data_IF_225860731281
#
_entry.id   IF_225860731281
#
_cell.length_a   1.000
_cell.length_b   1.000
_cell.length_c   1.000
_cell.angle_alpha   90.00
_cell.angle_beta   90.00
_cell.angle_gamma   90.00
#
_symmetry.space_group_name_H-M   'P 1'
#
loop_
_entity.id
_entity.type
_entity.pdbx_description
1 polymer ?
#
# COMPACT_ATOMS: atom_id res chain seq x y z
N UNK A 1 14.58 20.08 -15.81
CA UNK A 1 14.14 18.89 -14.84
C UNK A 1 15.26 17.62 -14.63
N UNK A 2 15.67 17.19 -13.25
CA UNK A 2 16.28 16.33 -13.01
C UNK A 2 15.90 14.83 -13.17
N UNK A 3 16.35 13.85 -13.74
CA UNK A 3 15.97 12.66 -13.22
C UNK A 3 16.76 11.83 -12.27
N UNK A 4 16.42 11.21 -11.27
CA UNK A 4 17.03 10.21 -10.71
C UNK A 4 16.45 8.86 -10.72
N UNK A 5 17.47 7.79 -11.17
CA UNK A 5 17.26 6.38 -10.97
C UNK A 5 17.47 5.88 -9.59
N UNK A 6 16.26 5.27 -9.05
CA UNK A 6 16.34 4.94 -7.93
C UNK A 6 17.13 3.49 -7.38
N UNK A 7 17.40 2.52 -8.27
CA UNK A 7 18.10 1.68 -8.17
C UNK A 7 17.50 0.60 -7.46
N UNK A 8 16.67 0.43 -6.99
CA UNK A 8 15.88 -0.23 -6.04
C UNK A 8 14.56 -0.66 -6.70
N UNK A 9 14.22 -1.62 -5.85
CA UNK A 9 12.43 -2.56 -5.83
C UNK A 9 12.11 -2.06 -4.44
N UNK A 10 12.85 -1.86 -3.74
CA UNK A 10 12.33 -2.10 -2.05
C UNK A 10 11.55 -0.76 -2.01
N UNK A 11 9.93 -0.81 -1.81
CA UNK A 11 9.24 0.57 -1.56
C UNK A 11 9.93 1.13 -0.31
N UNK A 12 10.42 0.79 0.72
CA UNK A 12 10.45 1.57 2.13
C UNK A 12 11.70 2.83 1.43
N UNK A 13 12.65 1.97 0.58
CA UNK A 13 13.83 2.95 0.24
C UNK A 13 13.43 3.95 -0.60
N UNK A 14 12.13 3.53 -2.23
CA UNK A 14 12.25 4.54 -2.80
C UNK A 14 11.29 5.51 -2.46
N UNK A 15 10.30 5.16 -1.12
CA UNK A 15 9.52 6.80 -0.31
C UNK A 15 10.78 6.99 0.31
N UNK A 16 11.73 6.98 0.95
CA UNK A 16 12.51 7.09 1.65
C UNK A 16 13.65 8.10 0.83
N UNK A 17 13.79 7.84 -0.52
CA UNK A 17 14.25 8.69 -1.27
C UNK A 17 13.63 9.49 -2.02
N UNK A 18 12.07 9.96 -2.33
CA UNK A 18 11.28 10.53 -2.47
C UNK A 18 11.23 11.73 -1.57
N UNK A 19 11.13 11.41 -0.22
CA UNK A 19 10.91 12.27 0.99
C UNK A 19 12.20 12.82 1.63
N UNK A 20 13.90 12.15 1.28
CA UNK A 20 14.96 12.68 0.91
C UNK A 20 15.11 14.20 0.21
N UNK A 21 14.31 13.89 -1.19
CA UNK A 21 14.56 14.88 -2.07
C UNK A 21 13.77 16.01 -1.32
N UNK A 22 12.38 15.64 -1.23
CA UNK A 22 11.44 16.27 -1.00
C UNK A 22 11.89 17.53 0.40
N UNK A 23 12.28 17.22 1.29
CA UNK A 23 13.10 18.00 2.90
C UNK A 23 14.03 18.27 2.76
N UNK A 24 15.27 16.90 2.75
CA UNK A 24 16.83 17.87 2.84
C UNK A 24 17.50 18.19 2.06
N UNK A 25 17.43 17.38 0.77
CA UNK A 25 18.57 17.62 -0.48
C UNK A 25 17.61 18.71 -1.66
N UNK A 26 17.31 19.63 -1.22
CA UNK A 26 16.61 20.05 -1.71
C UNK A 26 17.20 20.51 -3.36
N UNK A 27 17.05 20.11 -4.04
CA UNK A 27 17.17 20.49 -5.50
C UNK A 27 16.64 21.45 -6.25
N UNK A 28 17.25 22.51 -6.99
CA UNK A 28 16.80 23.45 -7.76
C UNK A 28 15.23 23.64 -8.85
N UNK A 29 15.83 22.08 -9.60
CA UNK A 29 15.12 22.06 -10.67
C UNK A 29 13.60 20.85 -10.12
N UNK A 30 12.58 20.41 -11.11
CA UNK A 30 11.79 19.60 -10.84
C UNK A 30 12.84 18.25 -10.99
N UNK A 31 12.65 17.09 -9.59
CA UNK A 31 12.61 15.96 -9.56
C UNK A 31 12.09 14.73 -10.44
N UNK A 32 12.19 14.32 -11.21
CA UNK A 32 11.45 13.32 -11.36
C UNK A 32 11.95 11.40 -11.51
N UNK A 33 11.63 11.49 -10.55
CA UNK A 33 11.52 9.47 -10.03
C UNK A 33 10.42 8.82 -11.29
N UNK A 34 11.08 7.37 -11.79
CA UNK A 34 10.31 6.27 -12.47
C UNK A 34 11.28 4.79 -11.88
N UNK A 35 10.22 4.73 -11.26
CA UNK A 35 10.22 3.45 -10.49
C UNK A 35 9.44 2.18 -10.18
N UNK A 36 9.58 0.61 -9.80
CA UNK A 36 8.82 0.22 -9.14
C UNK A 36 9.09 -0.71 -8.00
N UNK A 37 8.31 -1.58 -7.73
CA UNK A 37 8.47 -2.40 -6.53
C UNK A 37 8.19 -3.67 -6.58
N UNK A 38 8.84 -4.20 -5.68
CA UNK A 38 8.12 -6.15 -5.05
C UNK A 38 6.85 -5.96 -4.63
N UNK A 39 5.81 -7.01 -4.94
CA UNK A 39 4.21 -6.71 -4.69
C UNK A 39 4.51 -5.60 -3.21
N UNK A 40 3.63 -4.95 -3.00
CA UNK A 40 3.42 -4.09 -2.04
C UNK A 40 1.90 -3.41 -2.46
N UNK A 41 1.62 -2.89 -1.00
CA UNK A 41 0.20 -2.13 -0.85
C UNK A 41 0.28 -0.93 0.03
N UNK A 42 0.06 0.16 -1.06
CA UNK A 42 0.45 1.48 -0.58
C UNK A 42 -0.96 2.38 -0.27
N UNK A 43 -1.25 1.83 1.00
CA UNK A 43 -2.10 2.65 1.68
C UNK A 43 -2.20 3.89 2.15
N UNK A 44 -3.28 4.68 1.26
CA UNK A 44 -3.03 6.16 1.57
C UNK A 44 -3.32 7.00 3.24
N UNK A 45 -2.95 8.16 3.34
CA UNK A 45 -2.27 9.06 5.04
C UNK A 45 -3.41 8.34 5.80
N UNK A 46 -4.61 8.91 4.97
CA UNK A 46 -6.05 8.86 5.98
C UNK A 46 -6.74 7.28 5.99
N UNK A 47 -6.37 6.65 5.21
CA UNK A 47 -6.96 5.31 5.24
C UNK A 47 -6.88 4.22 6.71
N UNK A 48 -7.55 3.73 7.06
CA UNK A 48 -7.81 2.32 8.02
C UNK A 48 -7.22 1.03 7.59
N UNK A 49 -5.93 0.87 7.93
CA UNK A 49 -5.35 -0.19 6.93
C UNK A 49 -5.92 -1.68 6.92
N UNK A 50 -6.68 -1.99 8.33
CA UNK A 50 -7.41 -3.24 8.46
C UNK A 50 -8.52 -3.30 7.43
N UNK A 51 -9.16 -2.16 6.93
CA UNK A 51 -10.85 -2.51 6.45
C UNK A 51 -10.20 -2.41 4.68
N UNK A 52 -8.50 -1.76 4.16
CA UNK A 52 -8.50 -1.48 3.06
C UNK A 52 -7.85 -2.86 2.53
N UNK A 53 -7.34 -3.71 3.13
CA UNK A 53 -6.36 -4.73 3.07
C UNK A 53 -6.88 -6.13 3.95
N UNK A 54 -6.41 -7.21 2.64
CA UNK A 54 -6.58 -8.70 3.11
C UNK A 54 -5.51 -8.90 3.60
N UNK A 55 -5.09 -8.69 5.26
CA UNK A 55 -3.75 -9.14 6.21
C UNK A 55 -3.15 -10.47 5.81
N UNK A 56 -3.97 -11.53 5.83
CA UNK A 56 -3.52 -12.87 5.66
C UNK A 56 -3.33 -13.49 4.58
N UNK A 57 -3.80 -12.96 3.53
CA UNK A 57 -2.90 -13.10 2.33
C UNK A 57 -1.82 -12.31 1.99
N UNK A 58 -1.81 -11.38 2.61
CA UNK A 58 -0.71 -10.56 2.29
C UNK A 58 0.47 -10.67 3.01
N UNK A 59 0.37 -11.06 4.34
CA UNK A 59 1.40 -11.89 5.26
C UNK A 59 1.62 -13.79 4.65
N UNK A 60 0.66 -13.66 3.83
CA UNK A 60 1.25 -15.22 2.61
C UNK A 60 2.07 -14.99 1.85
N UNK A 61 1.49 -14.49 0.92
CA UNK A 61 2.45 -13.98 -0.21
C UNK A 61 3.64 -12.93 -0.20
N UNK A 62 4.06 -12.57 1.37
CA UNK A 62 5.08 -11.30 1.40
C UNK A 62 5.18 -10.32 0.54
N UNK A 63 3.71 -9.47 0.86
CA UNK A 63 3.29 -8.47 -0.12
C UNK A 63 3.91 -7.29 1.20
N UNK A 64 4.31 -6.10 0.74
CA UNK A 64 4.86 -5.30 1.34
C UNK A 64 3.76 -4.43 1.77
N UNK A 65 3.80 -3.99 2.70
CA UNK A 65 2.70 -2.49 3.06
C UNK A 65 3.41 -1.25 3.86
N UNK A 66 2.93 -0.35 2.99
CA UNK A 66 3.77 0.72 3.27
C UNK A 66 2.95 2.02 3.41
N UNK A 67 2.11 3.05 4.26
CA UNK A 67 1.57 3.70 4.58
C UNK A 67 2.38 5.40 3.27
N UNK A 68 1.68 5.66 2.62
CA UNK A 68 1.85 6.88 1.97
C UNK A 68 1.96 8.04 2.59
N UNK A 69 2.80 9.14 1.96
CA UNK A 69 2.49 10.96 2.42
C UNK A 69 0.97 11.48 2.11
N UNK A 70 0.97 10.92 0.54
CA UNK A 70 -0.62 11.40 0.06
C UNK A 70 -1.97 10.70 0.72
N UNK A 71 -3.41 11.81 0.15
CA UNK A 71 -4.55 10.80 0.50
C UNK A 71 -4.43 9.93 -0.56
N UNK A 72 -5.64 9.83 -0.51
CA UNK A 72 -6.57 8.33 -1.74
C UNK A 72 -6.35 6.83 -1.30
N UNK A 73 -7.12 6.32 -1.98
CA UNK A 73 -7.48 4.53 -1.81
C UNK A 73 -6.29 4.01 -1.69
N UNK A 74 -6.25 2.67 -1.31
CA UNK A 74 -5.11 2.10 -1.18
C UNK A 74 -5.11 1.66 -2.90
N UNK A 75 -4.28 1.39 -3.00
CA UNK A 75 -3.23 0.86 -4.48
C UNK A 75 -2.47 -0.63 -4.24
N UNK A 76 -2.22 -1.46 -5.14
CA UNK A 76 -1.62 -2.69 -5.23
C UNK A 76 -0.73 -2.59 -6.71
N UNK A 77 0.85 -2.72 -6.51
CA UNK A 77 1.67 -2.65 -7.27
C UNK A 77 2.90 -3.62 -6.93
N UNK A 78 3.61 -4.38 -8.09
CA UNK A 78 4.38 -5.17 -8.80
C UNK A 78 5.44 -5.02 -9.45
N UNK A 79 6.60 -6.10 -9.73
CA UNK A 79 7.37 -6.05 -10.83
C UNK A 79 6.42 -5.58 -12.49
N UNK A 80 5.44 -5.65 -12.51
CA UNK A 80 4.56 -5.19 -13.50
C UNK A 80 3.51 -4.03 -13.73
N UNK A 81 4.16 -3.33 -12.76
CA UNK A 81 3.84 -1.90 -12.36
C UNK A 81 5.07 -0.93 -11.94
N UNK A 82 4.53 0.46 -12.74
CA UNK A 82 5.24 1.66 -12.46
C UNK A 82 5.05 2.47 -11.41
N UNK A 83 5.64 3.47 -10.94
CA UNK A 83 5.31 4.10 -10.76
C UNK A 83 5.74 5.74 -10.84
N UNK A 84 5.69 7.11 -10.88
CA UNK A 84 6.45 8.04 -11.11
C UNK A 84 6.03 9.30 -10.19
N UNK A 85 7.07 10.18 -10.12
CA UNK A 85 7.24 11.04 -8.90
C UNK A 85 7.81 12.27 -9.69
N UNK A 86 7.01 13.15 -9.26
CA UNK A 86 7.38 15.01 -9.84
C UNK A 86 7.91 15.70 -8.37
N UNK A 87 8.59 16.08 -8.24
CA UNK A 87 9.03 17.07 -6.73
C UNK A 87 9.11 18.45 -7.12
N UNK A 88 8.54 19.02 -6.96
CA UNK A 88 8.61 20.62 -7.13
C UNK A 88 8.52 21.87 -6.36
N UNK A 89 9.31 22.53 -6.03
CA UNK A 89 9.26 23.37 -5.07
C UNK A 89 8.78 24.97 -5.70
N UNK A 90 7.97 25.04 -5.53
CA UNK A 90 6.57 25.97 -5.71
C UNK A 90 5.98 26.82 -4.65
N UNK A 91 6.25 27.76 -4.28
CA UNK A 91 4.97 28.72 -3.56
C UNK A 91 3.44 28.18 -3.52
N UNK A 92 2.78 28.45 -2.43
CA UNK A 92 1.10 27.91 -2.24
C UNK A 92 0.22 27.74 -3.66
N UNK A 93 -0.37 26.71 -4.06
CA UNK A 93 -1.19 26.34 -4.98
C UNK A 93 -2.89 25.33 -5.11
N UNK A 94 -3.61 25.46 -5.08
CA UNK A 94 -4.16 24.42 -5.39
C UNK A 94 -3.61 23.02 -5.95
N UNK A 95 -4.56 21.86 -5.56
CA UNK A 95 -4.05 20.30 -6.02
C UNK A 95 -3.99 20.68 -7.51
N UNK A 96 -3.43 20.45 -8.05
CA UNK A 96 -3.32 20.59 -9.46
C UNK A 96 -2.56 19.07 -10.21
N UNK A 97 -3.53 18.50 -11.05
CA UNK A 97 -2.83 17.16 -11.74
C UNK A 97 -2.62 17.41 -13.24
N UNK A 98 -3.25 18.25 -14.13
CA UNK A 98 -2.74 18.26 -15.34
C UNK A 98 -1.34 18.25 -15.90
N UNK A 99 -0.82 19.38 -15.62
CA UNK A 99 0.45 19.78 -15.36
C UNK A 99 1.55 18.43 -15.42
N UNK A 100 1.24 17.35 -14.33
CA UNK A 100 2.26 16.07 -14.08
C UNK A 100 1.58 14.92 -14.53
N UNK A 101 0.54 14.84 -15.25
CA UNK A 101 -0.13 13.76 -16.06
C UNK A 101 -0.33 14.25 -17.50
N UNK A 102 -0.24 15.09 -18.17
CA UNK A 102 0.04 15.49 -19.52
C UNK A 102 1.43 14.71 -19.99
N UNK A 103 2.34 14.94 -19.55
CA UNK A 103 3.79 14.10 -20.06
C UNK A 103 3.70 12.71 -20.14
N UNK A 104 2.99 12.21 -19.19
CA UNK A 104 2.49 10.50 -19.09
C UNK A 104 1.67 10.18 -19.94
N UNK A 105 0.66 11.27 -20.48
CA UNK A 105 -0.22 10.50 -21.29
C UNK A 105 0.35 11.02 -22.92
N UNK A 106 1.08 12.20 -22.66
CA UNK A 106 2.16 12.13 -24.33
C UNK A 106 2.92 11.16 -24.26
N UNK A 107 4.31 10.53 -23.33
CA UNK A 107 4.78 9.46 -23.50
C UNK A 107 3.65 8.22 -23.85
N UNK A 108 2.63 7.32 -23.65
CA UNK A 108 1.82 7.10 -24.09
C UNK A 108 1.11 7.09 -25.25
N UNK A 109 1.32 8.02 -25.83
CA UNK A 109 0.38 8.24 -27.24
C UNK A 109 1.90 8.12 -27.99
N UNK A 110 2.70 8.30 -28.14
CA UNK A 110 3.87 7.96 -28.86
C UNK A 110 4.26 6.62 -28.81
N UNK A 111 3.52 5.48 -27.97
CA UNK A 111 3.69 4.57 -28.44
C UNK A 111 2.23 3.72 -28.83
N UNK A 112 1.42 4.92 -29.07
CA UNK A 112 0.70 4.47 -29.48
C UNK A 112 -0.95 3.86 -28.82
N UNK A 113 -0.60 4.23 -27.77
CA UNK A 113 -1.87 4.00 -26.56
C UNK A 113 -2.74 5.46 -26.31
N UNK A 114 -3.88 5.41 -26.37
CA UNK A 114 -4.81 6.46 -26.24
C UNK A 114 -5.37 6.38 -25.08
N UNK A 115 -4.54 7.01 -24.33
CA UNK A 115 -5.11 7.85 -22.77
C UNK A 115 -5.88 8.67 -22.34
N UNK A 116 -6.38 8.60 -21.63
CA UNK A 116 -7.71 10.25 -21.14
C UNK A 116 -7.64 10.22 -19.83
N UNK A 117 -7.80 11.67 -19.33
CA UNK A 117 -7.95 12.10 -17.83
C UNK A 117 -9.26 12.11 -17.52
N UNK A 118 -9.52 11.40 -16.39
CA UNK A 118 -11.01 11.37 -15.98
C UNK A 118 -11.53 12.65 -15.31
N UNK A 119 -10.56 13.58 -15.15
CA UNK A 119 -10.83 14.80 -14.63
C UNK A 119 -10.99 14.96 -13.36
N UNK A 120 -10.82 13.71 -12.58
CA UNK A 120 -10.39 13.79 -10.66
C UNK A 120 -8.76 13.28 -10.66
N UNK A 121 -8.33 12.51 -10.50
CA UNK A 121 -7.43 11.71 -10.55
C UNK A 121 -6.99 10.17 -11.12
N UNK A 122 -7.66 9.55 -11.84
CA UNK A 122 -7.65 8.33 -13.00
C UNK A 122 -7.05 8.82 -14.26
N UNK A 123 -6.21 7.85 -14.75
CA UNK A 123 -5.90 7.85 -16.43
C UNK A 123 -6.61 6.53 -16.54
N UNK A 124 -7.48 6.43 -17.74
CA UNK A 124 -8.29 5.79 -18.14
C UNK A 124 -7.89 5.14 -19.79
N UNK A 125 -7.94 3.68 -20.21
CA UNK A 125 -7.80 3.39 -21.49
C UNK A 125 -9.08 2.90 -21.74
N UNK A 126 -9.91 3.35 -23.15
CA UNK A 126 -11.15 2.79 -22.77
C UNK A 126 -12.19 2.62 -22.37
N UNK A 127 -12.20 4.06 -20.77
CA UNK A 127 -12.84 3.88 -19.99
C UNK A 127 -12.17 2.91 -18.57
N UNK A 128 -11.57 2.10 -19.07
CA UNK A 128 -10.73 1.52 -17.83
C UNK A 128 -9.79 2.03 -17.53
N UNK A 129 -9.33 1.94 -15.59
CA UNK A 129 -8.24 2.36 -14.95
C UNK A 129 -7.21 1.88 -15.73
N UNK A 130 -6.11 2.56 -15.62
CA UNK A 130 -4.68 1.96 -15.42
C UNK A 130 -3.86 3.08 -14.57
N UNK A 131 -4.45 3.91 -14.24
CA UNK A 131 -3.41 5.13 -13.90
C UNK A 131 -4.06 5.33 -12.35
N UNK A 132 -3.86 5.55 -10.95
CA UNK A 132 -4.19 6.35 -9.97
C UNK A 132 -3.28 7.36 -9.51
N UNK A 133 -3.33 8.63 -9.55
CA UNK A 133 -2.43 10.15 -9.46
C UNK A 133 -3.25 10.18 -7.82
N UNK A 134 -2.09 10.99 -7.42
CA UNK A 134 -2.29 11.53 -5.75
C UNK A 134 -1.21 12.92 -5.66
N UNK A 135 -1.44 14.15 -5.14
CA UNK A 135 -0.49 14.81 -4.76
C UNK A 135 -0.90 15.42 -3.02
N UNK A 136 0.41 15.80 -2.83
CA UNK A 136 0.53 16.09 -1.30
C UNK A 136 1.32 17.43 -1.21
N UNK A 137 1.94 17.66 -0.63
CA UNK A 137 2.38 18.74 0.28
C UNK A 137 3.23 18.56 1.54
N UNK A 138 4.21 19.35 1.55
CA UNK A 138 5.21 19.12 2.45
C UNK A 138 6.15 20.74 2.31
N UNK A 139 5.80 21.61 3.63
CA UNK A 139 6.45 22.46 3.45
C UNK A 139 6.35 23.37 2.32
N UNK A 140 7.15 23.78 1.65
CA UNK A 140 7.10 24.78 0.31
C UNK A 140 7.03 23.82 -0.97
N UNK A 141 7.40 22.56 -0.64
CA UNK A 141 7.53 21.21 -2.09
C UNK A 141 6.02 20.97 -2.09
N UNK A 142 5.85 20.50 -3.64
CA UNK A 142 4.91 19.70 -4.08
C UNK A 142 5.40 18.32 -4.86
N UNK A 143 4.61 17.49 -3.91
CA UNK A 143 5.07 16.06 -4.37
C UNK A 143 3.84 15.32 -5.14
N UNK A 144 3.81 15.28 -6.33
CA UNK A 144 2.62 14.45 -7.23
C UNK A 144 3.19 12.94 -7.87
N UNK A 145 2.84 12.15 -7.37
CA UNK A 145 3.08 10.52 -8.18
C UNK A 145 1.75 10.04 -7.99
N UNK A 146 2.34 9.35 -9.18
CA UNK A 146 0.94 8.41 -10.12
C UNK A 146 1.23 6.77 -9.80
N UNK A 147 0.33 5.77 -9.89
CA UNK A 147 0.70 4.58 -10.52
C UNK A 147 0.43 4.55 -11.90
N UNK A 148 1.23 3.42 -12.40
CA UNK A 148 0.69 2.73 -13.87
C UNK A 148 0.60 0.89 -13.97
N UNK A 149 -0.34 0.84 -14.07
CA UNK A 149 -0.46 -1.00 -14.51
C UNK A 149 -0.04 -0.89 -15.51
N UNK A 150 1.19 -1.28 -15.80
CA UNK A 150 1.82 -1.66 -17.46
C UNK A 150 1.56 -3.58 -17.35
N UNK A 151 1.82 -4.07 -16.59
CA UNK A 151 1.53 -5.83 -16.47
C UNK A 151 1.27 -6.35 -15.42
N UNK A 152 0.84 -5.61 -14.42
CA UNK A 152 0.60 -5.92 -13.26
C UNK A 152 -0.41 -7.48 -12.94
N UNK A 153 0.01 -8.21 -12.15
CA UNK A 153 -0.90 -9.22 -11.62
C UNK A 153 -2.15 -8.40 -10.80
N UNK A 154 -3.04 -8.58 -11.95
CA UNK A 154 -4.91 -8.15 -11.12
C UNK A 154 -5.40 -8.80 -10.63
N UNK A 155 -4.98 -10.26 -10.13
CA UNK A 155 -5.62 -11.19 -9.70
C UNK A 155 -4.92 -11.03 -8.28
N UNK A 156 -3.52 -11.04 -7.83
CA UNK A 156 -2.76 -10.83 -7.08
C UNK A 156 -3.67 -9.38 -6.01
N UNK A 157 -3.31 -8.62 -6.68
CA UNK A 157 -4.52 -7.52 -6.29
C UNK A 157 -5.39 -7.29 -5.85
N UNK A 158 -6.75 -8.16 -6.85
CA UNK A 158 -8.03 -8.35 -6.40
C UNK A 158 -7.44 -9.44 -4.45
N UNK A 159 -6.87 -9.83 -4.74
CA UNK A 159 -7.05 -11.53 -3.33
C UNK A 159 -5.91 -10.17 -2.35
N UNK A 160 -5.00 -9.02 -2.72
CA UNK A 160 -4.91 -8.47 -1.98
C UNK A 160 -5.48 -7.34 -0.53
N UNK A 161 -6.39 -6.75 -1.59
CA UNK A 161 -7.33 -5.86 -1.49
C UNK A 161 -8.64 -6.01 -1.33
N UNK A 162 -9.15 -7.16 -1.12
CA UNK A 162 -10.35 -7.89 -0.39
C UNK A 162 -10.46 -8.46 0.94
N UNK A 163 -10.83 -7.41 1.59
CA UNK A 163 -10.53 -7.56 3.00
C UNK A 163 -11.58 -9.23 3.30
N UNK A 164 -12.71 -9.65 2.61
CA UNK A 164 -13.04 -10.54 3.15
C UNK A 164 -12.79 -11.69 2.09
N UNK A 165 -11.64 -12.85 2.74
CA UNK A 165 -11.37 -13.49 1.98
C UNK A 165 -12.25 -14.64 1.25
N UNK A 166 -13.40 -15.04 2.08
CA UNK A 166 -14.50 -16.11 1.57
C UNK A 166 -15.11 -15.00 0.09
N UNK A 167 -15.17 -13.80 -0.13
CA UNK A 167 -15.67 -13.10 -1.51
C UNK A 167 -14.19 -12.66 -2.53
N UNK A 168 -13.19 -13.34 -2.39
CA UNK A 168 -12.46 -13.51 -3.61
C UNK A 168 -12.73 -14.97 -4.46
N UNK A 169 -13.86 -14.38 -5.86
CA UNK A 169 -13.78 -15.49 -6.39
C UNK A 169 -13.84 -15.27 -8.04
N UNK A 170 -13.73 -16.05 -8.56
CA UNK A 170 -13.71 -15.32 -10.07
C UNK A 170 -14.35 -14.34 -10.64
N UNK A 171 -15.55 -14.08 -10.15
CA UNK A 171 -16.92 -12.95 -10.24
C UNK A 171 -15.99 -11.76 -9.75
N UNK A 172 -15.32 -11.74 -8.89
CA UNK A 172 -14.94 -10.51 -8.41
C UNK A 172 -13.51 -9.81 -8.76
N UNK A 173 -12.71 -11.24 -9.46
CA UNK A 173 -11.90 -10.62 -10.27
C UNK A 173 -12.03 -10.21 -11.64
N UNK A 174 -13.29 -10.96 -12.19
CA UNK A 174 -13.71 -10.36 -13.40
C UNK A 174 -14.66 -8.95 -13.60
N UNK A 175 -14.70 -8.69 -11.98
CA UNK A 175 -15.41 -6.86 -12.31
C UNK A 175 -14.76 -6.24 -11.72
N UNK A 176 -13.14 -6.60 -11.75
CA UNK A 176 -12.06 -5.86 -11.37
C UNK A 176 -11.53 -5.59 -12.80
N UNK A 177 -11.59 -6.30 -13.14
CA UNK A 177 -10.66 -6.58 -14.87
C UNK A 177 -11.65 -5.77 -15.63
N UNK A 178 -12.70 -5.60 -15.38
CA UNK A 178 -14.05 -4.45 -16.00
C UNK A 178 -13.68 -3.22 -16.26
N UNK A 179 -13.10 -2.86 -15.08
CA UNK A 179 -12.92 -1.40 -14.10
C UNK A 179 -11.46 -1.39 -14.87
N UNK A 180 -10.22 -1.98 -14.05
CA UNK A 180 -8.92 -2.11 -14.77
C UNK A 180 -8.68 -2.32 -15.75
N UNK A 181 -7.39 -1.90 -16.32
CA UNK A 181 -6.52 -2.71 -17.50
C UNK A 181 -5.20 -2.59 -17.70
N UNK A 182 -4.52 -3.44 -17.50
CA UNK A 182 -2.99 -3.12 -18.12
C UNK A 182 -2.62 -2.32 -19.48
N UNK A 183 -1.67 -1.68 -19.75
CA UNK A 183 -1.03 -0.78 -20.46
C UNK A 183 -0.61 -1.55 -21.56
N UNK A 184 0.17 -2.85 -21.15
CA UNK A 184 0.85 -4.07 -22.04
C UNK A 184 -0.64 -4.58 -23.14
N UNK A 185 -1.48 -4.12 -22.66
CA UNK A 185 -3.09 -5.19 -23.08
C UNK A 185 -3.06 -4.03 -24.45
N UNK A 186 -2.45 -2.93 -24.37
CA UNK A 186 -3.39 -1.52 -25.78
C UNK A 186 -1.45 -0.99 -26.69
N UNK A 187 -0.67 -1.92 -26.51
CA UNK A 187 0.48 -1.49 -26.86
C UNK A 187 0.03 -2.48 -28.36
N UNK A 188 0.42 -1.32 -29.69
CA UNK A 188 0.56 -2.12 -31.09
C UNK A 188 1.86 -3.41 -31.06
N UNK A 189 2.27 -3.32 -30.63
CA UNK A 189 3.59 -4.58 -30.22
C UNK A 189 3.91 -4.83 -29.27
N UNK A 190 4.44 -6.33 -28.59
CA UNK A 190 4.76 -5.99 -27.37
C UNK A 190 5.79 -5.49 -26.80
N UNK A 191 6.10 -5.31 -26.24
CA UNK A 191 7.26 -4.48 -25.47
C UNK A 191 7.16 -4.90 -23.58
N UNK A 192 8.66 -5.20 -23.07
CA UNK A 192 9.13 -5.19 -22.13
C UNK A 192 8.80 -3.94 -20.98
N UNK A 193 9.34 -4.56 -19.73
CA UNK A 193 9.30 -3.13 -18.61
C UNK A 193 10.44 -2.47 -18.84
N UNK A 194 11.28 -2.81 -19.14
CA UNK A 194 12.61 -1.86 -19.38
C UNK A 194 12.38 -0.70 -20.24
N UNK A 195 12.65 -1.51 -21.66
CA UNK A 195 11.96 -0.94 -23.14
C UNK A 195 10.66 0.27 -22.93
N UNK A 196 9.87 -0.43 -22.12
CA UNK A 196 8.65 0.75 -21.59
C UNK A 196 8.95 1.97 -20.65
N UNK A 197 9.91 1.41 -19.97
CA UNK A 197 10.59 2.23 -18.93
C UNK A 197 11.61 3.36 -19.74
N UNK A 198 12.32 3.27 -20.38
CA UNK A 198 12.97 3.80 -20.76
C UNK A 198 12.15 5.09 -22.10
N UNK A 199 11.43 3.88 -22.62
CA UNK A 199 10.71 5.31 -22.94
C UNK A 199 9.82 6.14 -22.63
N UNK A 200 9.10 5.86 -21.44
CA UNK A 200 8.16 6.90 -20.59
C UNK A 200 9.08 8.01 -20.36
N UNK A 201 10.68 7.85 -19.23
CA UNK A 201 11.89 8.94 -19.07
C UNK A 201 12.39 9.33 -20.06
N UNK A 202 12.12 8.77 -21.12
CA UNK A 202 13.35 9.26 -22.23
C UNK A 202 12.22 11.23 -22.66
N UNK A 203 10.54 10.37 -22.80
CA UNK A 203 9.49 11.14 -23.20
C UNK A 203 9.56 12.33 -22.16
N UNK A 204 9.45 11.78 -20.90
CA UNK A 204 9.06 12.45 -20.10
C UNK A 204 10.08 13.87 -19.86
N UNK A 205 11.27 13.55 -19.94
CA UNK A 205 12.57 14.11 -19.77
C UNK A 205 12.95 15.01 -20.97
N UNK A 206 11.88 14.95 -21.89
CA UNK A 206 11.35 15.81 -23.12
C UNK A 206 13.36 15.47 -24.21
N UNK A 207 13.82 14.67 -23.87
CA UNK A 207 15.09 14.06 -24.49
C UNK A 207 16.42 14.72 -23.60
N UNK A 208 16.20 15.44 -22.74
CA UNK A 208 17.10 15.92 -21.44
C UNK A 208 17.95 14.58 -21.14
N UNK A 209 19.35 15.03 -20.67
CA UNK A 209 20.47 13.71 -19.78
C UNK A 209 20.38 14.25 -18.81
N UNK A 210 19.89 15.70 -18.15
CA UNK A 210 19.79 15.76 -16.58
C UNK A 210 19.64 14.65 -15.83
N UNK A 211 20.64 14.74 -15.20
CA UNK A 211 20.44 13.18 -13.97
C UNK A 211 21.37 13.86 -13.13
N UNK A 212 20.73 13.25 -11.76
CA UNK A 212 21.29 13.47 -10.46
C UNK A 212 21.84 11.75 -10.05
N UNK A 213 22.79 11.90 -9.42
CA UNK A 213 23.71 10.68 -9.31
C UNK A 213 23.79 9.90 -7.59
N UNK A 214 22.94 9.25 -7.16
CA UNK A 214 22.92 9.17 -5.52
C UNK A 214 24.00 8.90 -4.84
N UNK A 215 24.73 9.29 -4.28
CA UNK A 215 26.11 9.41 -3.58
C UNK A 215 25.42 8.31 -2.08
N UNK A 216 27.29 7.89 -2.06
CA UNK A 216 26.78 7.07 -0.70
C UNK A 216 26.27 7.72 0.91
N UNK A 217 26.51 9.39 0.98
CA UNK A 217 25.87 9.49 2.01
C UNK A 217 24.25 10.10 1.54
N UNK A 218 24.00 10.02 0.48
CA UNK A 218 22.30 10.42 0.36
C UNK A 218 22.03 9.02 0.25
N UNK A 219 22.68 7.80 -0.07
CA UNK A 219 22.13 6.60 0.09
C UNK A 219 22.24 5.95 1.53
N UNK A 220 22.95 6.46 2.26
CA UNK A 220 22.63 6.45 3.63
C UNK A 220 21.92 7.26 4.29
N UNK A 221 21.29 8.23 4.06
CA UNK A 221 20.50 9.11 4.50
C UNK A 221 18.80 8.91 4.07
N UNK A 222 19.09 8.24 2.94
CA UNK A 222 17.44 7.70 2.75
C UNK A 222 17.54 6.45 3.19
N UNK A 223 18.07 5.62 3.04
CA UNK A 223 18.38 4.21 4.30
C UNK A 223 17.68 4.35 5.51
N UNK A 224 17.95 5.24 6.32
CA UNK A 224 17.37 6.26 7.86
C UNK A 224 16.03 5.93 7.50
N UNK A 225 15.95 7.20 6.60
CA UNK A 225 14.57 7.37 6.59
C UNK A 225 13.86 6.57 6.01
N UNK A 226 13.49 5.75 5.86
CA UNK A 226 12.78 4.60 5.06
C UNK A 226 12.37 3.77 6.14
N UNK A 227 13.33 3.53 7.37
CA UNK A 227 13.27 2.88 8.40
C UNK A 227 12.51 3.92 9.70
N UNK A 228 12.80 4.85 9.58
CA UNK A 228 12.31 6.22 10.32
C UNK A 228 10.70 6.32 9.99
N UNK A 229 10.49 6.30 8.78
CA UNK A 229 9.35 6.96 8.28
C UNK A 229 8.28 5.83 7.44
N UNK A 230 8.39 4.84 7.19
CA UNK A 230 8.30 3.96 6.14
C UNK A 230 7.76 2.86 6.76
N UNK A 231 9.04 1.83 7.39
CA UNK A 231 9.06 0.76 7.76
C UNK A 231 8.43 0.41 9.07
N UNK A 232 8.81 1.61 9.99
CA UNK A 232 7.82 1.05 11.39
C UNK A 232 6.37 0.39 11.76
N UNK A 233 5.95 -0.22 12.14
CA UNK A 233 4.65 -0.85 12.60
C UNK A 233 3.87 0.23 13.15
N UNK A 234 4.13 1.00 13.93
CA UNK A 234 3.66 2.39 14.32
C UNK A 234 3.32 3.33 12.60
N UNK A 235 4.29 3.89 11.75
CA UNK A 235 4.12 4.63 11.07
C UNK A 235 2.75 3.84 10.20
N UNK A 236 2.80 2.78 9.92
CA UNK A 236 1.78 1.69 9.09
C UNK A 236 0.41 1.99 9.65
N UNK A 237 0.57 1.41 11.02
CA UNK A 237 -0.84 0.56 11.49
C UNK A 237 -1.11 2.14 12.31
N UNK A 238 0.28 2.01 13.60
CA UNK A 238 -0.36 3.29 14.49
C UNK A 238 -1.05 4.63 14.04
N UNK A 239 -1.08 5.06 12.56
CA UNK A 239 -1.73 6.20 12.39
C UNK A 239 -3.12 6.03 11.65
N UNK A 240 -3.39 4.97 11.82
CA UNK A 240 -4.97 4.16 11.20
C UNK A 240 -5.95 4.87 12.30
N UNK A 241 -7.09 5.44 11.59
CA UNK A 241 -8.20 6.09 12.66
C UNK A 241 -8.43 4.94 13.91
N UNK A 242 -9.44 5.53 14.51
CA UNK A 242 -9.99 5.26 15.56
C UNK A 242 -11.10 3.25 14.63
N UNK A 243 -11.38 2.25 15.26
CA UNK A 243 -11.96 1.39 14.51
C UNK A 243 -12.54 0.41 15.29
N UNK A 244 -14.08 -0.12 14.99
CA UNK A 244 -14.36 -1.18 15.88
C UNK A 244 -14.53 -2.24 14.95
N UNK A 245 -13.79 -4.10 15.44
CA UNK A 245 -13.70 -4.62 14.84
C UNK A 245 -14.50 -5.89 15.25
N UNK A 246 -15.58 -6.76 14.47
CA UNK A 246 -16.09 -7.73 14.77
C UNK A 246 -15.77 -9.27 14.15
N UNK A 247 -15.33 -10.03 14.59
CA UNK A 247 -14.52 -11.15 14.09
C UNK A 247 -15.30 -12.17 14.49
N UNK A 248 -15.36 -13.21 14.07
CA UNK A 248 -15.79 -14.44 14.24
C UNK A 248 -15.32 -16.03 13.53
N UNK A 249 -15.02 -16.84 14.66
CA UNK A 249 -14.76 -18.09 13.92
C UNK A 249 -15.78 -19.00 14.46
N UNK A 250 -15.53 -20.46 13.90
CA UNK A 250 -16.19 -21.73 14.08
C UNK A 250 -15.00 -22.65 14.11
N UNK A 251 -15.08 -23.57 15.47
CA UNK A 251 -14.21 -24.43 15.53
C UNK A 251 -14.85 -25.41 16.06
N UNK A 252 -13.93 -26.70 16.54
CA UNK A 252 -14.00 -27.98 16.73
C UNK A 252 -15.09 -28.05 18.59
N UNK A 253 -14.60 -27.19 19.25
CA UNK A 253 -14.92 -25.84 20.33
C UNK A 253 -16.18 -25.28 20.56
N UNK A 254 -16.38 -24.82 19.17
CA UNK A 254 -17.68 -23.90 18.59
C UNK A 254 -17.04 -22.37 18.36
N UNK A 255 -18.61 -21.84 18.36
CA UNK A 255 -18.32 -20.64 17.71
C UNK A 255 -17.41 -19.60 18.89
N UNK A 256 -16.61 -18.58 17.90
CA UNK A 256 -16.01 -17.96 19.05
C UNK A 256 -16.33 -16.37 18.49
N UNK A 257 -16.58 -14.86 19.21
CA UNK A 257 -16.46 -13.83 18.44
C UNK A 257 -15.90 -13.33 19.08
N UNK A 258 -14.97 -12.45 18.76
CA UNK A 258 -14.58 -10.97 19.36
C UNK A 258 -15.08 -9.40 18.91
N UNK A 259 -15.34 -8.69 19.78
CA UNK A 259 -15.61 -7.51 19.48
C UNK A 259 -14.26 -6.84 19.87
N UNK A 260 -13.52 -5.94 19.14
CA UNK A 260 -12.18 -5.31 19.72
C UNK A 260 -13.05 -3.89 19.25
N UNK A 261 -12.23 -2.72 20.21
CA UNK A 261 -11.64 -1.44 19.97
C UNK A 261 -10.30 -1.25 19.57
N UNK A 262 -9.44 -1.17 18.58
CA UNK A 262 -8.00 -0.91 17.86
C UNK A 262 -7.98 0.37 17.86
N UNK A 263 -7.75 1.00 18.84
CA UNK A 263 -6.76 2.39 17.86
C UNK A 263 -5.15 2.27 18.78
N UNK A 264 -4.89 3.24 17.32
CA UNK A 264 -3.47 3.71 17.16
C UNK A 264 -3.05 2.25 16.54
N UNK A 265 -2.80 1.09 16.64
CA UNK A 265 -2.82 -0.51 16.03
C UNK A 265 -2.76 -0.93 17.56
N UNK A 266 -3.09 -1.05 18.39
CA UNK A 266 -3.07 -1.19 19.52
C UNK A 266 -4.58 -1.60 19.87
N UNK A 267 -5.32 -3.17 21.08
CA UNK A 267 -6.06 -3.27 21.15
C UNK A 267 -6.22 -2.61 22.46
N UNK A 268 -7.50 -1.86 22.18
CA UNK A 268 -7.86 -0.71 23.42
C UNK A 268 -9.28 -2.05 24.64
N UNK A 269 -9.93 -2.42 23.94
CA UNK A 269 -11.28 -2.84 24.61
C UNK A 269 -11.58 -4.26 24.00
N UNK A 270 -11.49 -5.13 24.58
CA UNK A 270 -12.08 -6.40 23.91
C UNK A 270 -13.48 -7.00 24.43
N UNK A 271 -14.52 -8.07 23.26
CA UNK A 271 -15.26 -8.58 24.51
C UNK A 271 -15.26 -9.61 23.81
N UNK A 272 -15.82 -11.10 24.49
CA UNK A 272 -15.37 -12.51 23.66
C UNK A 272 -17.25 -12.90 24.14
N UNK A 273 -17.69 -13.42 22.68
CA UNK A 273 -18.89 -14.34 22.62
C UNK A 273 -18.62 -15.55 22.25
N UNK A 274 -19.83 -16.33 22.61
CA UNK A 274 -19.30 -17.63 21.51
C UNK A 274 -20.57 -19.03 22.19
N UNK A 275 -20.59 -19.64 22.10
CA UNK A 275 -21.38 -20.88 22.50
C UNK A 275 -20.02 -22.36 22.74
N UNK A 276 -18.37 -21.73 23.22
CA UNK A 276 -17.54 -22.56 23.20
C UNK A 276 -17.32 -22.86 25.13
N UNK A 277 -16.65 -24.03 25.42
CA UNK A 277 -16.67 -24.08 26.88
C UNK A 277 -15.18 -23.46 27.16
N UNK A 278 -14.62 -23.03 28.01
CA UNK A 278 -13.49 -22.40 28.92
C UNK A 278 -13.35 -22.71 30.18
N UNK A 279 -12.18 -22.96 30.96
CA UNK A 279 -11.68 -22.86 32.31
C UNK A 279 -11.62 -21.66 32.88
N UNK A 280 -11.21 -20.75 31.69
CA UNK A 280 -11.41 -19.57 32.45
C UNK A 280 -12.84 -18.55 31.73
N UNK A 281 -12.45 -17.33 32.73
CA UNK A 281 -13.96 -16.42 32.55
C UNK A 281 -13.46 -15.67 30.71
N UNK A 282 -14.60 -15.07 30.53
CA UNK A 282 -14.43 -13.91 29.27
C UNK A 282 -13.52 -13.25 29.51
N UNK A 283 -13.67 -12.39 30.79
CA UNK A 283 -12.52 -11.05 31.16
C UNK A 283 -11.41 -11.35 31.64
N UNK A 284 -11.40 -12.31 32.02
CA UNK A 284 -9.66 -12.87 31.70
C UNK A 284 -9.23 -13.16 30.25
N UNK A 285 -9.79 -13.78 29.23
CA UNK A 285 -9.43 -13.98 28.14
C UNK A 285 -9.52 -12.71 27.14
N UNK A 286 -10.49 -11.35 27.86
CA UNK A 286 -10.19 -10.18 27.47
C UNK A 286 -9.28 -9.69 27.66
N UNK A 287 -9.05 -9.52 29.05
CA UNK A 287 -7.24 -9.08 29.46
C UNK A 287 -6.54 -8.88 28.69
N UNK A 288 -5.88 -10.49 28.69
CA UNK A 288 -4.62 -10.74 27.85
C UNK A 288 -4.61 -10.11 26.09
N UNK A 289 -5.61 -9.95 25.84
CA UNK A 289 -5.59 -8.79 24.59
C UNK A 289 -5.51 -7.28 24.71
N UNK A 290 -5.43 -6.69 26.21
CA UNK A 290 -5.76 -5.33 26.02
C UNK A 290 -4.15 -4.77 26.00
N UNK A 291 -4.03 -3.34 25.39
CA UNK A 291 -2.59 -3.35 25.12
C UNK A 291 -1.93 -3.99 24.18
N UNK A 292 -2.05 -5.38 23.29
CA UNK A 292 -1.04 -5.72 22.63
C UNK A 292 -1.13 -5.21 21.41
N UNK A 293 -0.35 -5.16 20.69
CA UNK A 293 -0.47 -5.16 18.93
C UNK A 293 -1.59 -5.85 18.27
N UNK A 294 -2.36 -5.49 17.05
CA UNK A 294 -3.17 -5.75 16.47
C UNK A 294 -2.25 -6.35 15.31
N UNK A 295 -1.75 -7.68 16.00
CA UNK A 295 -1.17 -8.32 14.52
C UNK A 295 -0.93 -10.08 15.31
N UNK A 296 -1.03 -11.03 14.52
CA UNK A 296 -1.24 -12.21 15.08
C UNK A 296 0.18 -12.99 15.73
N UNK A 297 1.04 -12.45 15.53
CA UNK A 297 2.52 -12.71 16.23
C UNK A 297 2.20 -12.40 18.14
N UNK A 298 1.85 -11.25 17.91
CA UNK A 298 1.98 -10.84 19.65
C UNK A 298 0.29 -10.97 20.27
N UNK A 299 -0.85 -11.31 19.52
CA UNK A 299 -1.73 -11.57 20.02
C UNK A 299 -1.19 -12.86 20.32
N UNK A 300 -1.02 -13.75 19.48
CA UNK A 300 -0.39 -15.07 19.79
C UNK A 300 0.26 -15.48 21.29
N UNK A 301 1.12 -14.34 21.39
CA UNK A 301 2.07 -14.42 22.64
C UNK A 301 1.32 -13.85 23.73
N UNK A 302 0.44 -12.92 23.63
CA UNK A 302 -0.38 -12.87 24.26
C UNK A 302 -1.16 -13.94 25.01
N UNK A 303 -1.77 -14.05 24.27
CA UNK A 303 -2.93 -15.45 24.78
C UNK A 303 -1.94 -17.06 25.35
N UNK A 304 -1.25 -16.96 25.11
CA UNK A 304 -0.08 -17.49 25.53
C UNK A 304 0.45 -17.55 27.16
N UNK A 305 1.45 -16.34 27.28
CA UNK A 305 1.61 -15.52 28.46
C UNK A 305 0.75 -15.62 29.39
N UNK A 306 -0.71 -15.94 29.25
CA UNK A 306 -1.72 -15.52 30.10
C UNK A 306 -2.75 -17.04 30.22
N UNK A 307 -1.90 -17.76 29.81
CA UNK A 307 -2.10 -19.47 29.97
C UNK A 307 -3.32 -19.97 29.39
N UNK A 308 -3.71 -18.99 28.23
CA UNK A 308 -4.61 -18.93 27.72
C UNK A 308 -5.16 -20.52 26.65
N UNK A 309 -3.45 -20.97 26.44
CA UNK A 309 -3.35 -22.57 25.60
C UNK A 309 -3.57 -23.23 26.15
N UNK A 310 -5.24 -24.36 25.43
CA UNK A 310 -5.73 -24.98 26.24
C UNK A 310 -7.03 -24.75 27.37
N UNK A 311 -7.16 -23.53 27.40
CA UNK A 311 -8.01 -23.40 28.33
C UNK A 311 -9.19 -23.49 27.74
N UNK A 312 -9.93 -23.18 26.52
CA UNK A 312 -10.48 -23.01 25.65
C UNK A 312 -10.43 -24.65 25.00
N UNK A 313 -11.89 -24.95 25.58
CA UNK A 313 -12.35 -26.68 25.07
C UNK A 313 -12.31 -26.91 23.80
N UNK A 314 -11.58 -27.76 23.24
CA UNK A 314 -10.93 -27.96 21.36
C UNK A 314 -10.88 -26.75 20.63
N UNK A 315 -10.82 -25.29 20.96
CA UNK A 315 -9.63 -24.38 20.51
C UNK A 315 -8.29 -23.99 21.29
N UNK A 316 -7.16 -24.19 20.14
CA UNK A 316 -5.74 -23.59 20.14
C UNK A 316 -6.05 -22.02 20.61
N UNK A 317 -4.75 -21.70 21.17
CA UNK A 317 -4.77 -20.75 21.19
C UNK A 317 -3.99 -19.54 19.56
N UNK A 318 -3.54 -20.56 19.19
CA UNK A 318 -3.16 -20.55 17.55
C UNK A 318 -4.70 -19.86 16.80
N UNK A 319 -5.79 -20.61 17.00
CA UNK A 319 -6.92 -20.69 16.20
C UNK A 319 -7.75 -19.23 17.08
N UNK A 320 -7.39 -18.79 18.31
CA UNK A 320 -8.33 -17.87 18.96
C UNK A 320 -7.56 -16.40 18.07
N UNK A 321 -5.53 -16.66 17.97
CA UNK A 321 -5.47 -15.73 17.19
C UNK A 321 -5.56 -15.48 16.32
N UNK A 322 -5.96 -16.47 15.52
CA UNK A 322 -6.60 -15.99 14.19
C UNK A 322 -7.56 -15.52 13.95
N UNK A 323 -8.82 -15.95 15.09
CA UNK A 323 -10.18 -15.15 14.87
C UNK A 323 -9.92 -13.58 15.67
N UNK A 324 -9.00 -13.51 15.87
CA UNK A 324 -8.81 -11.68 16.81
C UNK A 324 -8.13 -10.79 15.60
N UNK A 325 -7.33 -11.57 14.62
CA UNK A 325 -6.67 -10.75 13.66
C UNK A 325 -6.45 -10.92 12.43
N UNK A 326 -7.35 -11.93 12.05
CA UNK A 326 -7.74 -12.71 10.39
C UNK A 326 -8.95 -12.44 10.31
#
# INVERSE_FOLDING_TARGET
MIYIETGSTDVYYNFGLEYYFTLEKRLPETVFLFWRTTPTLMVGKYQNVLEEINKPYSDAHGIHLVRRMSGGGTIYTDMGGWQFTFIQHKEAGEIEFSQYIAPVIGALGEMGVSAAFNGRNDLTIDGRKFSGNAQYRLGDCIVHHGSLLFDTDIAQMVASTTVDSYKITSKSIKSVRDRVTNISEHLPAPMDAETFKATMVRHIMNGSADTYTVTPEDDARIREIAGEQFQSWERIFGRSPKFTIDRTGRFAGGKVQFKLDVQKGLIRDAAVYGDFFSTLDADTLCAALMGCPYERGAVLAALRSHGIDGAVYRISAEELASVVVD
#
